data_IF_847411724488
#
_entry.id   IF_847411724488
#
_cell.length_a   1.000
_cell.length_b   1.000
_cell.length_c   1.000
_cell.angle_alpha   90.00
_cell.angle_beta   90.00
_cell.angle_gamma   90.00
#
_symmetry.space_group_name_H-M   'P 1'
#
loop_
_entity.id
_entity.type
_entity.pdbx_description
1 polymer ?
#
# COMPACT_ATOMS: atom_id res chain seq x y z
N UNK A 1 4.41 35.32 -15.05
CA UNK A 1 3.47 34.09 -14.83
C UNK A 1 3.93 32.89 -15.04
N UNK A 2 4.51 31.74 -14.28
CA UNK A 2 4.62 30.71 -14.36
C UNK A 2 3.70 30.30 -15.04
N UNK A 3 3.47 29.37 -15.77
CA UNK A 3 2.33 28.44 -16.13
C UNK A 3 2.60 27.24 -15.10
N UNK A 4 1.81 26.81 -14.35
CA UNK A 4 1.52 25.49 -13.91
C UNK A 4 2.02 24.62 -14.63
N UNK A 5 2.74 23.80 -15.38
CA UNK A 5 2.60 22.42 -15.83
C UNK A 5 2.69 21.88 -14.49
N UNK A 6 1.44 20.93 -14.64
CA UNK A 6 0.92 19.83 -14.11
C UNK A 6 1.79 18.70 -14.14
N UNK A 7 2.67 19.12 -12.82
CA UNK A 7 3.55 17.85 -12.85
C UNK A 7 3.49 15.96 -13.17
N UNK A 8 3.43 16.02 -13.91
CA UNK A 8 2.91 14.70 -13.98
C UNK A 8 4.14 13.45 -14.02
N UNK A 9 4.02 13.42 -12.54
CA UNK A 9 5.45 12.64 -11.97
C UNK A 9 4.31 11.23 -12.16
N UNK A 10 5.02 10.30 -12.91
CA UNK A 10 4.04 8.73 -12.84
C UNK A 10 4.11 8.25 -11.55
N UNK A 11 4.04 8.68 -10.26
CA UNK A 11 3.98 7.85 -9.05
C UNK A 11 3.83 9.45 -7.86
N UNK A 12 2.95 9.89 -8.55
CA UNK A 12 2.21 10.90 -7.36
C UNK A 12 1.46 11.02 -5.83
N UNK A 13 1.92 9.56 -5.72
CA UNK A 13 1.19 9.07 -4.48
C UNK A 13 2.01 8.07 -3.80
N UNK A 14 3.74 8.32 -4.01
CA UNK A 14 4.66 8.00 -3.45
C UNK A 14 4.55 8.02 -1.71
N UNK A 15 4.35 9.21 -0.87
CA UNK A 15 4.32 9.18 0.45
C UNK A 15 2.88 8.66 0.87
N UNK A 16 1.66 8.80 0.42
CA UNK A 16 0.74 7.97 0.44
C UNK A 16 1.23 5.99 0.36
N UNK A 17 2.05 5.62 -0.95
CA UNK A 17 2.24 4.19 -0.24
C UNK A 17 3.23 3.45 0.40
N UNK A 18 4.39 4.81 0.43
CA UNK A 18 5.10 4.37 1.50
C UNK A 18 4.49 4.12 3.22
N UNK A 19 3.38 5.34 3.27
CA UNK A 19 2.64 5.52 4.63
C UNK A 19 1.70 4.14 4.48
N UNK A 20 1.20 3.73 3.27
CA UNK A 20 0.36 2.43 3.08
C UNK A 20 1.12 1.16 3.70
N UNK A 21 2.61 1.19 3.43
CA UNK A 21 3.60 -0.08 4.18
C UNK A 21 3.51 0.00 5.52
N UNK A 22 3.83 1.58 5.98
CA UNK A 22 4.09 1.50 7.93
C UNK A 22 2.80 1.21 8.37
N UNK A 23 1.64 1.33 7.82
CA UNK A 23 -0.12 1.25 8.49
C UNK A 23 -0.18 -0.55 7.61
N UNK A 24 0.70 -1.12 7.01
CA UNK A 24 0.88 -2.89 6.85
C UNK A 24 0.00 -3.22 5.07
N UNK A 25 -0.40 -2.24 4.67
CA UNK A 25 -0.77 -2.53 3.26
C UNK A 25 0.04 -2.99 2.05
N UNK A 26 0.17 -3.52 1.47
CA UNK A 26 1.16 -4.23 0.66
C UNK A 26 0.52 -4.77 -0.93
N UNK A 27 1.75 -4.89 -1.46
CA UNK A 27 1.65 -4.68 -3.08
C UNK A 27 0.74 -5.80 -3.16
N UNK A 28 0.18 -6.36 -4.85
CA UNK A 28 -0.35 -6.97 -5.68
C UNK A 28 0.11 -8.92 -4.97
N UNK A 29 1.25 -9.00 -4.93
CA UNK A 29 2.49 -9.90 -4.31
C UNK A 29 2.39 -10.30 -2.82
N UNK A 30 2.31 -11.44 -2.37
CA UNK A 30 2.32 -11.54 -1.42
C UNK A 30 3.54 -11.67 -0.74
N UNK A 31 3.97 -10.64 0.13
CA UNK A 31 5.46 -10.48 1.73
C UNK A 31 4.92 -11.74 2.32
N UNK A 32 5.75 -13.19 2.90
CA UNK A 32 5.48 -13.65 4.03
C UNK A 32 5.37 -12.72 5.46
N UNK A 33 4.48 -13.11 6.04
CA UNK A 33 4.50 -12.50 7.39
C UNK A 33 3.43 -11.50 7.42
N UNK A 34 2.17 -11.07 6.71
CA UNK A 34 1.77 -10.04 6.96
C UNK A 34 0.44 -10.22 7.85
N UNK A 35 -0.14 -9.32 9.24
CA UNK A 35 -0.97 -9.69 9.61
C UNK A 35 -2.15 -9.79 9.12
N UNK A 36 -2.40 -9.52 7.85
CA UNK A 36 -3.90 -9.34 7.66
C UNK A 36 -3.76 -10.59 6.36
N UNK A 37 -4.58 -11.05 6.10
CA UNK A 37 -4.30 -11.75 4.46
C UNK A 37 -5.47 -11.35 3.44
N UNK A 38 -5.98 -10.42 3.75
CA UNK A 38 -6.86 -9.31 2.45
C UNK A 38 -5.86 -8.49 2.09
N UNK A 39 -4.43 -7.87 2.53
CA UNK A 39 -3.97 -6.25 2.29
C UNK A 39 -3.02 -6.62 1.34
N UNK A 40 -4.12 -6.56 0.04
CA UNK A 40 -3.41 -6.52 -1.38
C UNK A 40 -3.53 -5.63 -2.43
N UNK A 41 -2.82 -5.00 -2.91
CA UNK A 41 -3.06 -4.14 -4.19
C UNK A 41 -3.98 -5.07 -5.21
N UNK A 42 -4.38 -4.18 -6.41
CA UNK A 42 -4.70 -4.72 -7.45
C UNK A 42 -4.38 -3.62 -8.35
N UNK A 43 -3.92 -5.12 -9.88
CA UNK A 43 -3.78 -3.94 -10.99
C UNK A 43 -4.61 -4.46 -12.27
N UNK A 44 -4.89 -3.58 -12.81
CA UNK A 44 -6.12 -4.30 -13.93
C UNK A 44 -5.56 -3.79 -15.44
N UNK A 45 -5.35 -4.78 -16.41
CA UNK A 45 -5.08 -6.48 -16.15
C UNK A 45 -3.97 -6.59 -14.88
N UNK A 46 -4.84 -7.71 -14.85
CA UNK A 46 -3.33 -8.55 -13.72
C UNK A 46 -2.72 -8.60 -14.42
N UNK A 47 -1.41 -8.63 -13.06
CA UNK A 47 0.04 -8.45 -13.37
C UNK A 47 0.26 -9.75 -14.57
N UNK A 48 1.35 -9.69 -15.67
CA UNK A 48 1.90 -10.60 -16.78
C UNK A 48 0.84 -11.23 -17.07
N UNK A 49 -0.47 -10.31 -17.39
CA UNK A 49 -1.51 -10.40 -18.27
C UNK A 49 -0.38 -10.63 -19.78
N UNK A 50 0.33 -10.03 -20.32
CA UNK A 50 0.96 -9.91 -21.87
C UNK A 50 0.09 -9.11 -22.07
N UNK A 51 -0.70 -8.33 -21.50
CA UNK A 51 -1.53 -7.03 -22.16
C UNK A 51 -1.75 -5.87 -21.32
N UNK A 52 -0.69 -5.41 -21.66
CA UNK A 52 -0.87 -3.61 -21.81
C UNK A 52 -1.94 -3.62 -22.45
N UNK A 53 -2.80 -2.92 -21.99
CA UNK A 53 -4.07 -2.22 -22.27
C UNK A 53 -3.96 -1.68 -23.53
N UNK A 54 -3.78 -1.85 -24.61
CA UNK A 54 -3.75 -0.98 -26.38
C UNK A 54 -5.02 -0.20 -26.11
N UNK A 55 -4.66 1.02 -26.90
CA UNK A 55 -5.63 1.73 -27.29
C UNK A 55 -7.43 1.73 -27.52
N UNK A 56 -7.43 0.52 -28.04
CA UNK A 56 -9.34 -0.12 -27.91
C UNK A 56 -8.60 -1.75 -27.29
N UNK A 57 -8.98 -2.05 -26.27
CA UNK A 57 -9.09 -3.87 -25.92
C UNK A 57 -9.16 -4.11 -24.48
N UNK A 58 -9.42 -3.97 -24.00
CA UNK A 58 -9.72 -4.34 -22.52
C UNK A 58 -10.86 -4.95 -22.85
N UNK A 59 -11.11 -6.08 -22.53
CA UNK A 59 -12.89 -6.52 -23.13
C UNK A 59 -13.63 -6.14 -21.65
N UNK A 60 -13.05 -5.80 -20.90
CA UNK A 60 -13.62 -5.27 -19.32
C UNK A 60 -14.02 -3.64 -19.07
N UNK A 61 -13.52 -2.81 -20.68
CA UNK A 61 -14.27 -1.54 -20.74
C UNK A 61 -13.22 -0.29 -20.16
N UNK A 62 -12.04 -0.91 -19.82
CA UNK A 62 -11.06 0.28 -19.49
C UNK A 62 -10.26 0.61 -20.53
N UNK A 63 -10.05 1.77 -21.04
CA UNK A 63 -9.37 2.04 -22.47
C UNK A 63 -7.42 2.42 -21.88
N UNK A 64 -7.41 2.03 -20.85
CA UNK A 64 -5.86 1.84 -19.95
C UNK A 64 -6.12 0.85 -18.73
N UNK A 65 -4.96 0.43 -18.38
CA UNK A 65 -4.35 -0.30 -17.52
C UNK A 65 -4.83 0.53 -16.40
N UNK A 66 -5.12 0.37 -14.90
CA UNK A 66 -4.75 1.16 -14.31
C UNK A 66 -4.36 0.43 -12.54
N UNK A 67 -3.81 1.08 -11.97
CA UNK A 67 -3.44 0.13 -10.44
C UNK A 67 -3.48 0.55 -9.60
N UNK A 68 -3.87 0.23 -8.36
CA UNK A 68 -3.87 0.92 -6.91
C UNK A 68 -2.87 1.57 -6.53
N UNK A 69 -3.08 2.62 -5.31
CA UNK A 69 -1.59 2.89 -5.03
C UNK A 69 -0.40 2.21 -4.40
N UNK A 70 -0.76 0.95 -3.86
CA UNK A 70 0.38 -0.19 -3.27
C UNK A 70 0.17 -0.71 -4.29
N UNK A 71 0.06 -0.69 -5.57
CA UNK A 71 0.88 -1.42 -6.69
C UNK A 71 2.09 -1.52 -7.07
N UNK A 72 3.05 -2.74 -7.20
CA UNK A 72 4.53 -2.49 -8.13
C UNK A 72 4.26 -1.96 -9.56
N UNK A 73 5.36 -1.04 -9.35
CA UNK A 73 5.28 -0.33 -11.15
C UNK A 73 5.76 -1.05 -12.22
N UNK A 74 6.44 -2.40 -11.63
CA UNK A 74 7.19 -3.37 -12.65
C UNK A 74 5.59 -4.13 -13.16
N UNK A 75 5.02 -4.66 -12.13
CA UNK A 75 3.89 -5.53 -13.21
C UNK A 75 2.91 -4.67 -14.28
N UNK A 76 2.84 -3.39 -13.93
CA UNK A 76 2.40 -2.94 -15.09
C UNK A 76 2.98 -1.72 -15.56
N UNK A 77 3.55 -1.69 -16.12
CA UNK A 77 4.45 -0.81 -17.06
C UNK A 77 3.93 0.44 -17.36
N UNK A 78 2.64 0.62 -18.58
CA UNK A 78 2.16 1.26 -18.67
C UNK A 78 0.64 2.02 -17.79
N UNK A 79 0.16 1.20 -16.57
CA UNK A 79 -0.62 1.31 -16.10
C UNK A 79 -0.96 2.43 -15.27
N UNK A 80 -2.21 3.52 -15.37
CA UNK A 80 -2.27 4.53 -14.75
C UNK A 80 -1.98 4.14 -12.87
N UNK A 81 -1.40 5.06 -12.31
CA UNK A 81 -2.06 5.03 -10.50
C UNK A 81 -2.86 5.56 -10.36
N UNK A 82 -3.93 5.25 -9.61
CA UNK A 82 -5.71 5.90 -9.18
C UNK A 82 -5.21 6.14 -7.87
N UNK A 83 -5.69 7.26 -7.22
CA UNK A 83 -5.36 7.59 -6.01
C UNK A 83 -6.64 7.49 -4.77
N UNK A 84 -6.28 5.67 -5.36
CA UNK A 84 -7.00 4.92 -4.22
C UNK A 84 -6.54 3.64 -3.56
N UNK A 85 -6.48 3.57 -2.40
CA UNK A 85 -6.11 2.04 -1.77
C UNK A 85 -7.01 0.83 -2.32
N UNK A 86 -6.39 -0.11 -2.34
CA UNK A 86 -7.96 -1.73 -2.68
C UNK A 86 -8.65 -1.56 -1.74
N UNK A 87 -9.99 -1.61 -2.46
CA UNK A 87 -11.08 -1.96 -1.38
C UNK A 87 -12.31 -2.79 -2.34
N UNK A 88 -13.07 -3.39 -2.02
CA UNK A 88 -14.09 -4.40 -2.40
C UNK A 88 -15.55 -3.26 -3.21
N UNK A 89 -15.62 -2.01 -2.07
CA UNK A 89 -16.12 -1.21 -2.04
C UNK A 89 -16.29 0.04 -2.76
N UNK A 90 -15.13 0.38 -3.46
CA UNK A 90 -15.27 1.14 -4.71
C UNK A 90 -14.86 0.96 -5.80
N UNK A 91 -15.30 1.42 -6.73
CA UNK A 91 -14.96 1.27 -8.23
C UNK A 91 -14.15 2.23 -9.17
N UNK A 92 -13.17 1.87 -9.80
CA UNK A 92 -12.92 3.19 -11.05
C UNK A 92 -13.92 3.60 -11.40
N UNK A 93 -13.39 5.22 -11.38
CA UNK A 93 -14.80 6.12 -11.90
C UNK A 93 -14.96 5.74 -13.72
N UNK A 94 -13.94 5.45 -14.68
CA UNK A 94 -14.34 5.62 -15.66
C UNK A 94 -14.47 3.68 -16.14
N UNK A 95 -14.21 2.82 -16.16
CA UNK A 95 -14.51 1.22 -16.05
C UNK A 95 -15.63 1.00 -15.04
N UNK A 96 -15.69 1.29 -13.92
CA UNK A 96 -16.68 0.83 -13.15
C UNK A 96 -16.41 -0.80 -12.64
N UNK A 97 -15.15 -0.89 -12.88
CA UNK A 97 -14.30 -1.91 -12.13
C UNK A 97 -14.47 -1.77 -10.49
N UNK A 98 -14.49 -3.16 -10.08
CA UNK A 98 -14.21 -3.09 -8.16
C UNK A 98 -12.28 -2.22 -8.22
N UNK A 99 -12.16 -1.68 -7.19
CA UNK A 99 -10.46 -1.17 -6.81
C UNK A 99 -9.90 -2.62 -5.87
N UNK A 100 -10.70 -3.60 -5.93
CA UNK A 100 -10.34 -4.56 -5.07
C UNK A 100 -11.34 -5.46 -4.71
N UNK A 101 -11.15 -6.94 -3.88
CA UNK A 101 -11.82 -7.98 -3.63
C UNK A 101 -11.79 -8.16 -2.20
N UNK A 102 -12.98 -8.81 -1.44
CA UNK A 102 -13.47 -8.82 -0.22
C UNK A 102 -12.76 -10.03 0.11
N UNK A 103 -12.04 -10.27 1.33
CA UNK A 103 -11.26 -10.96 1.77
C UNK A 103 -10.06 -11.29 1.08
N UNK A 104 -9.51 -10.46 0.62
CA UNK A 104 -8.21 -10.81 -0.69
C UNK A 104 -7.04 -9.92 -1.05
N UNK A 105 -7.90 -8.79 -1.74
CA UNK A 105 -7.25 -7.76 -2.09
C UNK A 105 -7.87 -6.13 -1.54
N UNK A 106 -7.24 -5.98 0.03
CA UNK A 106 -8.42 -4.63 0.68
C UNK A 106 -7.59 -4.26 1.67
N UNK A 107 -6.84 -3.25 1.17
CA UNK A 107 -5.80 -2.82 2.03
C UNK A 107 -6.08 -1.28 2.22
N UNK A 108 -7.34 -0.63 1.97
CA UNK A 108 -8.63 -0.15 3.04
C UNK A 108 -8.60 -0.29 4.30
N UNK A 109 -9.17 -1.62 4.29
CA UNK A 109 -9.59 -2.62 5.50
C UNK A 109 -8.27 -2.03 6.24
N UNK A 110 -7.19 -2.71 5.66
CA UNK A 110 -5.81 -2.82 6.84
C UNK A 110 -5.21 -1.53 6.80
N UNK A 111 -5.72 -0.42 6.62
CA UNK A 111 -5.25 0.91 6.80
C UNK A 111 -6.37 1.56 8.39
N UNK A 112 -7.51 1.00 8.04
CA UNK A 112 -8.63 1.35 8.76
C UNK A 112 -8.31 0.49 9.77
N UNK A 113 -7.61 -0.92 10.11
CA UNK A 113 -7.42 -1.30 11.34
C UNK A 113 -6.27 -1.02 12.32
N UNK A 114 -5.31 -0.52 10.87
CA UNK A 114 -3.84 -0.21 11.83
C UNK A 114 -3.85 1.66 12.16
N UNK A 115 -4.31 1.98 11.78
CA UNK A 115 -5.23 3.62 11.97
C UNK A 115 -4.52 4.47 13.58
N UNK A 116 -5.35 3.63 14.22
CA UNK A 116 -5.22 4.04 15.80
C UNK A 116 -3.88 3.19 16.25
N UNK A 117 -3.71 1.96 15.65
CA UNK A 117 -2.22 1.77 16.64
C UNK A 117 -0.98 2.34 16.33
N UNK A 118 -1.22 2.41 14.64
CA UNK A 118 -0.17 3.83 14.18
C UNK A 118 -0.07 5.12 14.64
N UNK A 119 -1.42 5.50 15.24
CA UNK A 119 -1.32 6.99 15.62
C UNK A 119 -1.06 7.22 16.88
N UNK A 120 -0.61 6.26 17.91
CA UNK A 120 -0.77 6.32 19.11
C UNK A 120 1.10 5.68 19.07
N UNK A 121 1.94 5.27 18.10
CA UNK A 121 3.24 5.05 18.19
C UNK A 121 4.08 5.39 19.03
N UNK A 122 4.34 6.33 19.50
CA UNK A 122 4.87 7.47 20.78
C UNK A 122 3.89 7.21 21.92
N UNK A 123 2.96 6.54 22.06
CA UNK A 123 2.27 6.51 23.36
C UNK A 123 2.92 5.59 24.28
N UNK A 124 3.80 4.33 24.15
CA UNK A 124 4.50 3.47 24.61
C UNK A 124 4.97 3.77 25.90
N UNK A 125 4.56 4.07 26.98
CA UNK A 125 4.82 4.34 28.55
C UNK A 125 6.19 3.30 28.86
N UNK A 126 6.80 2.93 28.24
CA UNK A 126 7.91 2.46 28.68
C UNK A 126 9.29 3.23 29.25
N UNK A 127 8.56 3.31 30.70
CA UNK A 127 10.06 3.87 31.21
C UNK A 127 11.62 2.91 31.27
N UNK A 128 12.51 2.92 30.81
CA UNK A 128 13.21 2.45 30.93
C UNK A 128 13.83 1.41 32.23
N UNK A 129 13.82 0.57 31.75
CA UNK A 129 14.47 -0.63 33.58
C UNK A 129 15.83 0.34 34.13
N UNK A 130 15.07 0.57 35.55
CA UNK A 130 16.23 0.82 36.50
C UNK A 130 17.10 0.17 36.42
N UNK A 131 18.31 0.49 35.98
CA UNK A 131 19.88 0.18 36.02
C UNK A 131 20.52 -0.61 37.29
N UNK A 132 19.78 -1.68 37.68
CA UNK A 132 20.68 -2.07 39.01
C UNK A 132 21.90 -2.44 39.13
N UNK A 133 22.71 -0.77 40.15
CA UNK A 133 23.61 -0.88 40.01
C UNK A 133 24.23 -2.15 41.27
N UNK A 134 24.68 -3.02 40.22
CA UNK A 134 25.30 -4.30 41.05
C UNK A 134 26.45 -3.81 41.85
N UNK A 135 26.32 -3.69 42.79
CA UNK A 135 27.84 -3.04 43.43
C UNK A 135 29.15 -4.10 42.81
N UNK A 136 30.20 -3.30 43.01
CA UNK A 136 31.21 -4.02 42.66
C UNK A 136 31.67 -4.74 43.94
N UNK A 137 31.87 -6.48 42.72
CA UNK A 137 31.80 -7.65 44.04
C UNK A 137 34.08 -7.57 44.00
N UNK A 138 34.38 -6.75 45.68
CA UNK A 138 35.39 -7.22 46.34
C UNK A 138 35.86 -8.53 45.55
N UNK A 139 37.01 -9.09 45.05
CA UNK A 139 37.72 -10.27 45.07
C UNK A 139 38.85 -10.33 46.16
N UNK A 140 38.68 -10.46 47.44
CA UNK A 140 39.60 -11.01 48.50
C UNK A 140 39.59 -11.91 49.08
N UNK A 141 40.89 -12.85 48.73
CA UNK A 141 41.05 -13.94 49.07
C UNK A 141 40.89 -15.15 47.95
#
# INVERSE_FOLDING_TARGET
>A
MVPWTSLTIPDAYFLTHELGHVMGAQHEDTAPGNPFTFSRAIINPPANSGSAPGPQGDPDGCVRGWKTIMATSNNCGSCMTIGQWSTPDARHQHCGKLTGVRNSRDNAETIRKTAWTVANIRCSTSSPPSASVRPPRNSHN
#
